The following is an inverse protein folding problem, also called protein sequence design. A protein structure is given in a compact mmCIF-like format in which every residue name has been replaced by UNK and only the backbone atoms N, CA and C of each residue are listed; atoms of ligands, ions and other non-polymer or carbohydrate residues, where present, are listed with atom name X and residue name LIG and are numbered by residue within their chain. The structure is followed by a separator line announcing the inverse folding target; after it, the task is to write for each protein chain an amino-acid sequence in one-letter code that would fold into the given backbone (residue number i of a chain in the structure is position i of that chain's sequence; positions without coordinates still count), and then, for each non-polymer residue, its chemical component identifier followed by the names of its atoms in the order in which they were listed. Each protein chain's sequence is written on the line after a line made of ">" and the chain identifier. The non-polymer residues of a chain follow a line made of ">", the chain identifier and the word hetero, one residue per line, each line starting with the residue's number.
data_IF_083120281302
#
_entry.id   IF_083120281302
#
_cell.length_a   1.000
_cell.length_b   1.000
_cell.length_c   1.000
_cell.angle_alpha   90.00
_cell.angle_beta   90.00
_cell.angle_gamma   90.00
#
_symmetry.space_group_name_H-M   'P 1'
#
loop_
_entity.id
_entity.type
_entity.pdbx_description
1 polymer ?
#
# COMPACT_ATOMS: atom_id res chain seq x y z
N UNK A 1 -16.02 -7.49 -8.68
CA UNK A 1 -16.64 -5.73 -8.34
C UNK A 1 -15.70 -5.31 -7.99
N UNK A 2 -15.14 -4.53 -7.19
CA UNK A 2 -14.12 -4.27 -6.35
C UNK A 2 -15.04 -2.69 -5.49
N UNK A 3 -14.47 -2.81 -3.93
CA UNK A 3 -15.20 -1.62 -3.54
C UNK A 3 -14.02 -1.26 -2.44
N UNK A 4 -13.54 -0.01 -2.29
CA UNK A 4 -12.66 0.58 -1.09
C UNK A 4 -13.90 0.71 -0.14
N UNK A 5 -13.51 0.28 0.91
CA UNK A 5 -15.04 0.72 1.86
C UNK A 5 -13.94 1.25 3.05
N UNK A 6 -12.76 1.60 2.82
CA UNK A 6 -11.83 1.94 4.11
C UNK A 6 -10.33 2.70 3.46
N UNK A 7 -9.68 3.99 4.03
CA UNK A 7 -9.21 4.72 3.40
C UNK A 7 -8.10 5.36 4.90
N UNK A 8 -6.74 5.34 4.97
CA UNK A 8 -6.20 5.21 6.03
C UNK A 8 -4.84 6.21 5.72
N UNK A 9 -4.94 7.51 6.32
CA UNK A 9 -3.87 8.04 5.62
C UNK A 9 -2.22 7.91 6.65
N UNK A 10 -1.56 7.66 5.62
CA UNK A 10 -0.01 7.71 5.77
C UNK A 10 0.75 8.90 5.99
N UNK A 11 1.15 9.24 7.08
CA UNK A 11 2.21 10.69 6.93
C UNK A 11 4.01 9.77 7.53
N UNK A 12 5.20 10.39 7.34
CA UNK A 12 6.53 10.38 7.43
C UNK A 12 6.09 9.02 6.59
N UNK A 13 5.82 8.30 5.47
CA UNK A 13 6.21 7.26 4.42
C UNK A 13 7.86 7.10 4.38
N UNK A 14 8.36 6.07 4.09
CA UNK A 14 9.31 5.35 3.28
C UNK A 14 9.36 4.20 2.04
N UNK A 15 9.48 4.66 1.20
CA UNK A 15 9.77 3.19 0.39
C UNK A 15 10.95 3.09 -0.13
N UNK A 16 11.19 1.76 0.31
CA UNK A 16 12.54 0.83 -0.15
C UNK A 16 12.25 0.15 -0.76
N UNK A 17 13.79 0.44 -1.31
CA UNK A 17 14.20 -1.08 -2.52
C UNK A 17 15.22 -1.77 -1.86
N UNK A 18 15.16 -3.50 -2.40
CA UNK A 18 16.16 -4.33 -1.91
C UNK A 18 16.94 -4.65 -3.47
N UNK A 19 18.21 -4.70 -3.35
CA UNK A 19 19.07 -4.50 -4.44
C UNK A 19 20.32 -5.21 -4.07
N UNK A 20 20.54 -6.32 -4.42
CA UNK A 20 21.95 -7.34 -3.98
C UNK A 20 22.10 -7.19 -2.69
N UNK A 21 20.77 -7.39 -1.78
CA UNK A 21 20.45 -7.91 -0.60
C UNK A 21 20.78 -6.59 0.49
N UNK A 22 20.44 -5.27 -0.37
CA UNK A 22 21.26 -3.90 0.61
C UNK A 22 19.68 -3.39 0.54
N UNK A 23 19.26 -2.89 1.79
CA UNK A 23 18.13 -1.94 1.57
C UNK A 23 18.72 -0.47 1.70
N UNK A 24 17.74 0.10 0.07
CA UNK A 24 18.18 1.71 0.10
C UNK A 24 16.67 2.51 0.48
N UNK A 25 16.91 3.86 1.16
CA UNK A 25 15.38 4.70 0.74
C UNK A 25 15.38 5.08 -0.88
N UNK A 26 14.44 4.56 -1.39
CA UNK A 26 13.98 5.02 -2.33
C UNK A 26 13.44 6.76 -2.51
N UNK A 27 12.30 6.63 -1.44
CA UNK A 27 11.52 7.86 -1.90
C UNK A 27 11.03 8.35 0.08
N UNK A 28 10.98 9.14 0.41
CA UNK A 28 10.29 9.75 1.60
C UNK A 28 8.75 10.57 0.89
N UNK A 29 7.98 9.80 1.38
CA UNK A 29 6.29 10.04 0.93
C UNK A 29 5.18 10.26 1.99
N UNK A 30 4.42 10.90 1.35
CA UNK A 30 3.10 10.73 1.96
C UNK A 30 2.37 9.30 1.25
N UNK A 31 1.74 8.58 1.81
CA UNK A 31 0.61 7.84 0.91
C UNK A 31 -0.79 7.88 1.87
N UNK A 32 -1.61 6.64 1.23
CA UNK A 32 -2.66 6.15 1.39
C UNK A 32 -3.06 4.88 1.17
N UNK A 33 -3.40 4.13 2.18
CA UNK A 33 -3.64 2.78 1.99
C UNK A 33 -5.07 3.04 2.17
N UNK A 34 -5.91 2.04 1.31
CA UNK A 34 -7.21 1.44 0.77
C UNK A 34 -7.19 -0.41 0.79
N UNK A 35 -8.59 0.18 2.00
CA UNK A 35 -9.14 -1.68 2.05
C UNK A 35 -9.75 -1.47 0.97
N UNK A 36 -9.64 -2.61 0.12
CA UNK A 36 -10.60 -2.96 -0.78
C UNK A 36 -11.21 -4.60 -0.35
N UNK A 37 -12.85 -4.51 -0.69
CA UNK A 37 -13.54 -5.76 -0.84
C UNK A 37 -13.66 -5.99 -2.31
N UNK A 38 -13.93 -7.53 -3.05
CA UNK A 38 -13.85 -8.21 -3.66
C UNK A 38 -15.11 -8.74 -3.73
N UNK A 39 -16.25 -7.94 -4.53
CA UNK A 39 -17.69 -8.40 -4.58
C UNK A 39 -18.07 -9.54 -5.65
N UNK A 40 -18.64 -10.56 -5.60
CA UNK A 40 -18.93 -11.29 -6.41
C UNK A 40 -20.58 -11.26 -6.53
N UNK A 41 -21.60 -11.24 -7.51
CA UNK A 41 -23.04 -11.70 -7.16
C UNK A 41 -23.14 -13.11 -6.89
N UNK A 42 -24.01 -13.07 -6.11
CA UNK A 42 -24.88 -14.68 -6.06
C UNK A 42 -26.24 -15.12 -6.21
N UNK A 43 -26.20 -15.23 -7.79
CA UNK A 43 -27.58 -15.29 -8.39
C UNK A 43 -28.40 -16.18 -7.23
N UNK A 44 -28.50 -17.45 -6.80
CA UNK A 44 -29.22 -17.62 -5.76
C UNK A 44 -29.73 -17.08 -4.40
N UNK A 45 -29.58 -16.10 -4.32
CA UNK A 45 -29.60 -14.96 -3.35
C UNK A 45 -30.33 -14.11 -3.82
N UNK A 46 -30.86 -13.80 -5.27
CA UNK A 46 -31.56 -12.63 -5.21
C UNK A 46 -30.97 -11.52 -5.94
N UNK A 47 -29.86 -11.18 -6.58
CA UNK A 47 -28.96 -10.28 -6.92
C UNK A 47 -28.37 -9.59 -5.63
N UNK A 48 -28.14 -10.49 -4.65
CA UNK A 48 -27.54 -9.95 -3.19
C UNK A 48 -25.90 -10.18 -3.61
N UNK A 49 -24.83 -9.56 -3.36
CA UNK A 49 -23.32 -9.80 -3.21
C UNK A 49 -22.54 -10.13 -2.30
N UNK A 50 -22.05 -11.34 -2.80
CA UNK A 50 -20.94 -11.75 -1.01
C UNK A 50 -19.31 -11.17 -1.63
N UNK A 51 -18.96 -10.37 0.16
CA UNK A 51 -17.61 -10.19 -0.30
C UNK A 51 -16.69 -11.94 -0.58
N UNK A 52 -15.97 -11.91 -1.48
CA UNK A 52 -15.35 -12.82 -1.58
C UNK A 52 -13.59 -13.11 -1.12
N UNK A 53 -13.16 -11.79 -1.08
CA UNK A 53 -11.77 -11.11 -0.98
C UNK A 53 -11.73 -9.98 -0.56
N UNK A 54 -10.66 -9.46 0.35
CA UNK A 54 -10.70 -8.66 1.00
C UNK A 54 -8.64 -8.43 0.75
N UNK A 55 -8.56 -7.14 0.12
CA UNK A 55 -6.98 -7.13 0.31
C UNK A 55 -6.96 -5.45 0.45
N UNK A 56 -5.84 -5.18 0.06
CA UNK A 56 -4.64 -3.55 0.50
C UNK A 56 -4.32 -3.38 -0.65
N UNK A 57 -4.14 -2.22 -0.92
CA UNK A 57 -3.72 -1.24 -1.51
C UNK A 57 -3.26 0.44 -1.11
N UNK A 58 -1.91 0.27 -1.71
CA UNK A 58 -0.87 1.76 -0.84
C UNK A 58 -0.85 2.32 -2.19
N UNK A 59 -1.36 3.63 -1.95
CA UNK A 59 -0.97 4.81 -2.79
C UNK A 59 -0.03 5.56 -2.68
N UNK A 60 0.58 5.78 -3.42
CA UNK A 60 2.14 7.02 -2.64
C UNK A 60 2.20 7.80 -3.46
N UNK A 61 2.26 9.04 -2.69
CA UNK A 61 2.31 10.23 -3.67
C UNK A 61 4.38 10.68 -3.29
N UNK A 62 4.94 10.89 -4.26
CA UNK A 62 6.43 10.73 -3.92
C UNK A 62 6.51 12.64 -3.38
N UNK A 63 7.17 12.90 -2.51
CA UNK A 63 7.33 14.24 -1.92
C UNK A 63 8.51 14.66 -2.72
N UNK A 64 9.49 13.59 -3.18
CA UNK A 64 10.99 14.42 -3.57
C UNK A 64 11.34 13.57 -4.85
N UNK A 65 12.06 13.71 -5.52
CA UNK A 65 12.53 13.26 -6.65
C UNK A 65 13.12 11.93 -5.92
N UNK A 66 12.82 10.77 -6.50
CA UNK A 66 13.42 9.29 -5.70
C UNK A 66 15.00 9.34 -6.08
N UNK A 67 15.46 8.46 -5.31
CA UNK A 67 17.08 8.43 -5.60
C UNK A 67 17.15 7.50 -6.80
N UNK A 68 18.42 7.68 -7.47
CA UNK A 68 18.37 7.20 -8.62
C UNK A 68 19.64 5.84 -7.69
N UNK A 69 18.73 5.20 -7.83
CA UNK A 69 19.11 3.25 -7.60
C UNK A 69 19.14 2.83 -8.72
N UNK A 70 20.29 1.89 -9.08
CA UNK A 70 20.11 0.77 -10.15
C UNK A 70 19.08 0.25 -9.73
N UNK A 71 18.10 0.31 -10.87
CA UNK A 71 16.50 -0.39 -10.33
C UNK A 71 16.10 -1.40 -11.50
N UNK A 72 17.48 -1.98 -12.20
CA UNK A 72 17.49 -2.66 -13.29
C UNK A 72 17.53 -4.02 -12.57
N UNK A 73 17.51 -4.41 -11.10
CA UNK A 73 17.28 -6.03 -10.45
C UNK A 73 17.00 -5.57 -9.17
N UNK A 74 15.82 -5.05 -8.94
CA UNK A 74 14.68 -4.83 -7.57
C UNK A 74 14.64 -6.23 -7.13
N UNK A 75 14.84 -7.00 -5.97
CA UNK A 75 14.46 -7.65 -5.63
C UNK A 75 13.31 -7.67 -5.00
N UNK A 76 13.27 -6.37 -3.75
CA UNK A 76 12.05 -6.82 -3.02
C UNK A 76 11.76 -5.27 -2.71
N UNK A 77 10.35 -4.34 -2.55
CA UNK A 77 10.05 -2.74 -2.57
C UNK A 77 9.37 -3.58 -1.05
N UNK A 78 9.85 -2.62 -0.26
CA UNK A 78 9.27 -2.56 1.24
C UNK A 78 8.95 -0.68 1.92
N UNK A 79 7.62 -0.61 2.23
CA UNK A 79 7.18 0.48 2.51
C UNK A 79 7.09 0.74 4.07
N UNK A 80 7.27 1.49 4.84
CA UNK A 80 6.93 1.95 6.42
C UNK A 80 6.60 3.33 6.16
N UNK A 81 5.88 3.34 7.31
CA UNK A 81 4.88 4.41 7.96
C UNK A 81 4.26 4.91 8.96
N UNK A 82 3.62 6.32 9.24
CA UNK A 82 3.03 6.38 10.29
C UNK A 82 1.22 6.84 10.22
N UNK A 83 0.87 5.43 10.50
CA UNK A 83 -0.51 4.92 9.60
C UNK A 83 -1.33 5.81 10.92
N UNK A 84 -2.32 7.11 10.73
CA UNK A 84 -3.44 7.88 11.28
C UNK A 84 -4.40 7.29 12.23
N UNK A 85 -4.30 7.15 13.10
CA UNK A 85 -5.43 6.39 14.45
C UNK A 85 -6.12 8.07 14.87
N UNK A 86 -7.58 8.17 14.13
CA UNK A 86 -8.40 9.16 14.88
C UNK A 86 -7.50 10.76 15.16
N UNK A 87 -7.21 11.07 13.82
CA UNK A 87 -6.59 12.28 14.01
C UNK A 87 -5.40 12.21 15.38
N UNK A 88 -5.04 11.71 16.01
CA UNK A 88 -4.68 12.00 17.67
C UNK A 88 -3.08 11.12 18.00
N UNK A 89 -3.63 10.01 17.70
CA UNK A 89 -2.96 8.58 17.65
C UNK A 89 -2.28 8.06 16.36
N UNK A 90 -1.13 7.86 16.49
CA UNK A 90 -0.65 6.78 15.11
C UNK A 90 0.38 5.77 15.53
N UNK A 91 0.36 4.85 14.38
CA UNK A 91 1.08 3.16 14.91
C UNK A 91 2.24 3.31 13.38
N UNK A 92 2.75 2.92 14.06
CA UNK A 92 3.91 2.83 12.89
C UNK A 92 3.65 1.06 12.41
N UNK A 93 3.34 1.27 10.93
CA UNK A 93 3.58 -0.21 10.17
C UNK A 93 4.19 -0.37 8.86
N UNK A 94 4.32 -1.50 8.53
CA UNK A 94 5.87 -1.76 7.81
C UNK A 94 4.93 -3.07 6.56
N UNK A 95 4.74 -2.53 5.42
CA UNK A 95 4.46 -3.33 4.41
C UNK A 95 5.40 -4.01 3.55
N UNK A 96 6.07 -5.57 4.10
CA UNK A 96 7.51 -5.79 3.98
C UNK A 96 7.73 -6.20 2.19
N UNK A 97 6.16 -6.92 1.76
CA UNK A 97 6.25 -6.63 0.40
C UNK A 97 5.68 -5.44 -0.57
N UNK A 98 5.57 -4.82 -1.08
CA UNK A 98 4.65 -3.81 -2.24
C UNK A 98 4.91 -4.29 -3.58
N UNK A 99 4.14 -4.74 -4.39
CA UNK A 99 3.85 -4.95 -5.53
C UNK A 99 3.54 -3.72 -6.61
N UNK A 100 4.61 -2.97 -7.45
CA UNK A 100 3.58 -2.18 -8.79
C UNK A 100 2.48 -2.64 -8.90
N UNK A 101 1.31 -1.89 -9.11
CA UNK A 101 0.00 -2.37 -9.81
C UNK A 101 0.56 -1.69 -11.32
N UNK A 102 0.89 -0.49 -11.70
CA UNK A 102 1.48 -0.02 -12.62
C UNK A 102 2.94 0.35 -12.93
N UNK A 103 3.01 1.04 -13.93
CA UNK A 103 4.93 1.38 -14.24
C UNK A 103 5.35 2.64 -13.23
N UNK A 104 6.26 2.41 -12.46
CA UNK A 104 6.89 3.79 -11.53
C UNK A 104 6.87 4.78 -12.22
N UNK A 105 6.01 5.63 -11.74
CA UNK A 105 6.49 7.18 -11.76
C UNK A 105 7.51 7.82 -10.90
N UNK A 106 8.81 7.89 -11.37
CA UNK A 106 9.72 8.30 -10.29
C UNK A 106 9.85 9.91 -10.57
N UNK A 107 9.00 10.71 -11.19
CA UNK A 107 9.20 12.37 -11.17
C UNK A 107 9.27 13.03 -9.94
N UNK A 108 9.09 14.36 -9.64
CA UNK A 108 8.52 14.90 -8.53
C UNK A 108 7.37 15.10 -8.47
N UNK A 109 6.82 14.55 -7.54
CA UNK A 109 5.01 14.12 -7.20
C UNK A 109 4.78 13.06 -8.32
N UNK A 110 5.09 12.00 -8.34
CA UNK A 110 4.40 11.06 -9.16
C UNK A 110 3.79 10.24 -8.31
N UNK A 111 3.17 9.67 -8.54
CA UNK A 111 1.83 8.98 -7.77
C UNK A 111 1.86 7.48 -8.49
N UNK A 112 2.24 6.37 -7.34
CA UNK A 112 2.71 5.10 -7.40
C UNK A 112 2.05 4.47 -6.84
N UNK A 113 1.32 3.03 -7.36
CA UNK A 113 -0.27 2.00 -6.50
C UNK A 113 0.85 1.49 -6.67
N UNK A 114 0.51 0.11 -5.27
CA UNK A 114 1.09 -1.13 -4.90
C UNK A 114 -0.09 -1.46 -4.59
N UNK A 115 0.04 -3.15 -4.95
CA UNK A 115 -0.38 -4.33 -4.30
C UNK A 115 0.42 -4.36 -2.60
N UNK A 116 -0.47 -4.69 -1.64
CA UNK A 116 0.11 -5.11 -0.66
C UNK A 116 0.09 -6.61 0.02
N UNK A 117 1.21 -7.02 -0.28
CA UNK A 117 0.90 -8.46 0.80
C UNK A 117 0.71 -8.30 2.22
N UNK A 118 -0.45 -8.52 2.87
CA UNK A 118 -0.62 -8.35 4.14
C UNK A 118 -1.04 -9.64 4.80
N UNK A 119 -0.16 -9.98 5.70
CA UNK A 119 -0.64 -10.97 7.00
C UNK A 119 -2.32 -10.83 7.25
N UNK A 120 -2.72 -11.64 8.03
CA UNK A 120 -4.05 -11.39 8.35
C UNK A 120 -4.01 -10.75 9.37
N UNK A 121 -2.95 -10.57 10.28
CA UNK A 121 -2.86 -9.86 11.53
C UNK A 121 -2.56 -8.13 11.23
N UNK A 122 -1.75 -7.93 9.86
CA UNK A 122 -1.51 -6.46 9.47
C UNK A 122 -2.93 -6.51 9.01
N UNK A 123 -3.94 -6.66 8.65
CA UNK A 123 -4.85 -6.43 7.83
C UNK A 123 -5.79 -6.40 9.15
N UNK A 124 -5.81 -6.91 10.41
CA UNK A 124 -6.82 -6.36 11.39
C UNK A 124 -6.59 -5.50 12.17
N UNK A 125 -4.92 -5.14 11.84
CA UNK A 125 -4.45 -4.13 12.71
C UNK A 125 -5.24 -2.15 11.57
N UNK A 126 -5.09 -2.74 10.62
CA UNK A 126 -5.49 -1.81 9.81
C UNK A 126 -7.04 -1.47 9.79
N UNK A 127 -7.79 -2.28 9.89
CA UNK A 127 -9.17 -2.65 10.25
C UNK A 127 -9.52 -1.48 11.27
N UNK A 128 -8.54 -1.72 12.51
CA UNK A 128 -8.33 -0.99 13.82
C UNK A 128 -8.39 0.50 13.92
N UNK A 129 -7.39 0.70 12.92
CA UNK A 129 -7.12 2.13 12.63
C UNK A 129 -8.27 3.17 12.32
#
# INVERSE_FOLDING_TARGET
>A
MFRTYKEILVKNGKLFVTVSGNRYVLAECEAKVELKEELQELPCLGNKKAVVRRFATLLITSKHKMKTVDISNIELISFNGEFLKNNKDSVILTFTQCLPIDELDLTEQGENSFEVICSNEIITKLMAL
#
